data_IF_603039205453
#
_entry.id   IF_603039205453
#
_cell.length_a   1.000
_cell.length_b   1.000
_cell.length_c   1.000
_cell.angle_alpha   90.00
_cell.angle_beta   90.00
_cell.angle_gamma   90.00
#
_symmetry.space_group_name_H-M   'P 1'
#
loop_
_entity.id
_entity.type
_entity.pdbx_description
1 polymer ?
#
# COMPACT_ATOMS: atom_id res chain seq x y z
N UNK A 1 1.62 -9.75 2.93
CA UNK A 1 2.42 -8.88 2.17
C UNK A 1 0.55 -7.96 1.82
N UNK A 2 -0.59 -8.20 1.97
CA UNK A 2 -1.46 -7.49 2.08
C UNK A 2 -2.21 -6.96 3.09
N UNK A 3 -2.04 -7.68 4.19
CA UNK A 3 -2.01 -6.97 5.65
C UNK A 3 -0.88 -6.23 6.05
N UNK A 4 -0.17 -5.98 5.94
CA UNK A 4 1.05 -5.10 6.26
C UNK A 4 1.01 -3.89 5.53
N UNK A 5 0.11 -4.00 3.70
CA UNK A 5 0.37 -3.20 3.63
C UNK A 5 -1.11 -2.47 4.06
N UNK A 6 -2.41 -2.73 4.53
CA UNK A 6 -3.53 -2.44 5.01
C UNK A 6 -2.90 -1.86 6.11
N UNK A 7 -2.00 -2.37 7.20
CA UNK A 7 -1.26 -1.31 8.59
C UNK A 7 -0.72 0.14 8.39
N UNK A 8 0.13 -0.51 7.40
CA UNK A 8 0.39 1.01 6.51
C UNK A 8 -0.40 1.75 5.98
N UNK A 9 -0.97 1.73 5.26
CA UNK A 9 -2.01 2.82 4.85
C UNK A 9 -2.96 3.03 5.34
N UNK A 10 -3.52 2.28 6.26
CA UNK A 10 -5.19 2.49 7.06
C UNK A 10 -4.60 2.64 8.74
N UNK A 11 -4.05 2.14 9.33
CA UNK A 11 -3.58 2.53 10.64
C UNK A 11 -2.51 3.05 10.77
N UNK A 12 -1.36 3.40 9.92
CA UNK A 12 -0.13 4.56 10.30
C UNK A 12 -0.49 5.71 9.02
N UNK A 13 -1.43 5.86 8.53
CA UNK A 13 -1.30 7.32 7.75
C UNK A 13 -0.24 7.02 7.09
N UNK A 14 0.38 6.31 6.08
CA UNK A 14 1.57 5.98 5.26
C UNK A 14 0.43 6.12 3.66
N UNK A 15 1.21 7.50 3.18
CA UNK A 15 1.31 7.81 1.73
C UNK A 15 1.56 6.72 1.19
N UNK A 16 1.08 6.62 -0.53
CA UNK A 16 1.14 6.27 -1.47
C UNK A 16 2.88 6.02 -1.37
N UNK A 17 3.61 6.91 -1.77
CA UNK A 17 4.88 6.99 -1.86
C UNK A 17 5.48 6.16 -0.77
N UNK A 18 4.75 6.34 0.62
CA UNK A 18 5.51 5.70 1.56
C UNK A 18 5.57 4.24 1.63
N UNK A 19 4.30 4.49 1.59
CA UNK A 19 3.89 2.40 1.39
C UNK A 19 5.19 2.06 -0.03
N UNK A 20 5.29 2.58 -1.00
CA UNK A 20 5.94 2.33 -2.29
C UNK A 20 7.24 1.89 -1.36
N UNK A 21 8.15 2.96 -0.80
CA UNK A 21 9.01 2.92 -0.28
C UNK A 21 9.23 1.38 0.69
N UNK A 22 8.68 1.40 1.61
CA UNK A 22 8.54 0.61 2.68
C UNK A 22 8.63 -0.87 2.21
N UNK A 23 7.44 -1.14 1.09
CA UNK A 23 7.67 -2.14 0.61
C UNK A 23 9.08 -2.28 -0.87
N UNK A 24 9.47 -1.54 -0.98
CA UNK A 24 10.52 -1.88 -1.69
C UNK A 24 12.04 -1.98 -0.64
N UNK A 25 11.84 -1.49 0.45
CA UNK A 25 12.90 -1.76 1.48
C UNK A 25 12.52 -3.12 1.84
N UNK A 26 11.27 -3.36 2.33
CA UNK A 26 10.94 -4.23 2.97
C UNK A 26 11.14 -5.70 2.24
N UNK A 27 10.52 -5.76 0.43
CA UNK A 27 10.50 -7.05 -0.17
C UNK A 27 11.43 -6.45 -1.56
N UNK A 28 12.34 -5.55 -1.46
CA UNK A 28 13.36 -5.51 -2.36
C UNK A 28 12.84 -5.34 -4.19
N UNK A 29 12.11 -4.47 -4.02
CA UNK A 29 11.49 -3.60 -5.12
C UNK A 29 12.04 -2.54 -5.95
N UNK A 30 12.67 -2.58 -7.45
CA UNK A 30 13.72 -1.56 -7.73
C UNK A 30 12.57 -0.08 -7.84
N UNK A 31 10.72 -0.17 -7.47
CA UNK A 31 10.24 0.88 -7.93
C UNK A 31 10.36 2.26 -6.36
N UNK A 32 11.54 1.85 -5.19
CA UNK A 32 11.12 2.79 -4.50
C UNK A 32 10.03 3.35 -4.36
N UNK A 33 9.96 4.81 -3.74
CA UNK A 33 8.97 5.60 -3.55
C UNK A 33 8.24 5.75 -4.57
N UNK A 34 7.78 5.33 -5.62
CA UNK A 34 7.29 5.72 -7.13
C UNK A 34 5.37 5.52 -6.05
N UNK A 35 5.02 6.39 -6.47
CA UNK A 35 3.83 6.94 -6.21
C UNK A 35 2.21 5.50 -6.65
N UNK A 36 2.72 5.63 -8.06
CA UNK A 36 1.60 4.16 -8.95
C UNK A 36 2.02 3.25 -8.31
N UNK A 37 2.99 2.86 -8.11
CA UNK A 37 3.40 1.46 -7.51
C UNK A 37 3.11 1.59 -6.31
N UNK A 38 2.96 2.23 -5.12
CA UNK A 38 2.41 2.32 -3.98
C UNK A 38 0.90 2.18 -3.69
N UNK A 39 -0.08 2.71 -5.08
CA UNK A 39 -1.20 3.02 -5.51
C UNK A 39 -1.63 1.57 -5.77
N UNK A 40 -1.27 0.98 -6.69
CA UNK A 40 -1.44 -0.78 -7.05
C UNK A 40 -0.78 -1.49 -5.76
N UNK A 41 -0.09 -1.75 -5.23
CA UNK A 41 -0.03 -1.93 -3.79
C UNK A 41 -0.98 -1.91 -2.98
N UNK A 42 -1.63 -0.96 -2.61
CA UNK A 42 -2.92 -0.27 -2.11
C UNK A 42 -4.27 -1.03 -2.61
N UNK A 43 -4.34 -1.21 -4.00
CA UNK A 43 -5.75 -1.21 -4.74
C UNK A 43 -5.61 -2.92 -4.66
N UNK A 44 -4.74 -3.93 -5.03
CA UNK A 44 -4.00 -5.00 -4.68
C UNK A 44 -4.62 -5.61 -3.01
N UNK A 45 -4.18 -5.27 -1.93
CA UNK A 45 -3.71 -5.38 -0.58
C UNK A 45 -5.77 -5.45 -0.35
N UNK A 46 -6.42 -4.57 -0.61
CA UNK A 46 -7.66 -3.94 -0.34
C UNK A 46 -8.76 -5.49 -0.92
N UNK A 47 -8.12 -5.58 -2.26
CA UNK A 47 -8.91 -6.59 -2.91
C UNK A 47 -8.63 -8.05 -2.70
N UNK A 48 -7.54 -8.10 -2.14
CA UNK A 48 -6.83 -9.40 -1.73
C UNK A 48 -7.40 -9.42 -0.26
N UNK A 49 -7.81 -8.32 0.37
CA UNK A 49 -9.11 -8.22 1.82
C UNK A 49 -10.38 -7.88 2.06
N UNK A 50 -10.96 -8.54 0.24
CA UNK A 50 -12.48 -8.42 0.17
C UNK A 50 -12.57 -6.69 0.44
N UNK A 51 -11.70 -5.48 0.12
CA UNK A 51 -12.25 -4.67 1.14
C UNK A 51 -11.91 -3.25 -0.12
N UNK A 52 -12.86 -2.20 0.01
CA UNK A 52 -12.77 -1.16 -1.35
C UNK A 52 -11.98 -0.61 -1.68
N UNK A 53 -10.66 -0.39 -2.23
CA UNK A 53 -9.87 0.42 -2.16
C UNK A 53 -10.17 2.17 -2.53
N UNK A 54 -11.43 2.65 -3.03
CA UNK A 54 -11.93 3.83 -3.18
C UNK A 54 -12.83 4.35 -2.02
N UNK A 55 -12.47 4.06 -0.42
CA UNK A 55 -13.73 4.09 0.40
C UNK A 55 -12.63 4.27 1.52
N UNK A 56 -12.65 5.02 2.44
CA UNK A 56 -11.96 4.81 4.21
C UNK A 56 -11.86 3.07 4.24
N UNK A 57 -10.98 2.72 4.84
CA UNK A 57 -10.23 3.46 5.67
C UNK A 57 -8.81 3.61 4.09
N UNK A 58 -9.09 3.17 2.95
CA UNK A 58 -7.87 3.50 1.99
C UNK A 58 -8.02 4.94 1.03
N UNK A 59 -8.65 5.81 0.79
CA UNK A 59 -9.19 6.64 -0.06
C UNK A 59 -8.97 8.12 1.20
#
# INVERSE_FOLDING_TARGET
MAAQIRTWRCDEDYSWRAVAQAASDLWGSEWGSNQLFGEDLCVAAAKLSGENPCREPWN
#
